data_IF_077862424452
#
_entry.id   IF_077862424452
#
_cell.length_a   1.000
_cell.length_b   1.000
_cell.length_c   1.000
_cell.angle_alpha   90.00
_cell.angle_beta   90.00
_cell.angle_gamma   90.00
#
_symmetry.space_group_name_H-M   'P 1'
#
loop_
_entity.id
_entity.type
_entity.pdbx_description
1 polymer ?
#
# COMPACT_ATOMS: atom_id res chain seq x y z
N UNK A 1 -5.63 7.60 -28.49
CA UNK A 1 -5.46 6.38 -28.91
C UNK A 1 -4.30 5.89 -27.34
N UNK A 2 -4.73 5.08 -26.66
CA UNK A 2 -4.25 4.29 -25.59
C UNK A 2 -3.18 3.33 -26.23
N UNK A 3 -1.89 3.10 -25.42
CA UNK A 3 -0.75 2.25 -26.01
C UNK A 3 -0.50 1.33 -24.75
N UNK A 4 0.02 0.47 -24.88
CA UNK A 4 0.90 -0.39 -23.74
C UNK A 4 2.29 0.72 -23.64
N UNK A 5 2.68 0.34 -22.29
CA UNK A 5 3.84 1.41 -21.98
C UNK A 5 4.33 0.42 -20.60
N UNK A 6 5.96 0.13 -20.71
CA UNK A 6 6.42 -0.30 -19.34
C UNK A 6 6.87 0.37 -18.78
N UNK A 7 6.49 1.20 -17.01
CA UNK A 7 7.64 1.45 -16.84
C UNK A 7 8.41 0.70 -15.63
N UNK A 8 9.84 1.02 -15.49
CA UNK A 8 10.86 0.38 -14.60
C UNK A 8 10.89 1.97 -14.02
N UNK A 9 10.79 1.84 -12.38
CA UNK A 9 11.82 2.51 -11.78
C UNK A 9 12.91 1.81 -10.61
N UNK A 10 13.65 2.67 -9.63
CA UNK A 10 14.36 2.55 -8.68
C UNK A 10 14.40 3.52 -7.72
N UNK A 11 13.99 2.88 -6.45
CA UNK A 11 13.88 3.92 -5.17
C UNK A 11 15.06 3.86 -4.78
N UNK A 12 15.15 4.85 -3.40
CA UNK A 12 16.41 4.76 -2.55
C UNK A 12 16.15 3.42 -1.83
N UNK A 13 17.13 2.77 -1.54
CA UNK A 13 17.31 1.58 -0.68
C UNK A 13 16.56 1.81 1.09
N UNK A 14 16.66 3.63 1.37
CA UNK A 14 16.34 3.73 2.77
C UNK A 14 14.78 4.03 3.03
N UNK A 15 14.32 4.30 1.91
CA UNK A 15 12.67 4.09 1.74
C UNK A 15 12.06 3.03 2.66
N UNK A 16 11.62 3.12 3.45
CA UNK A 16 10.45 1.62 4.03
C UNK A 16 9.23 1.28 3.11
N UNK A 17 9.15 -0.30 3.53
CA UNK A 17 7.71 -0.39 2.72
C UNK A 17 6.38 0.41 2.91
N UNK A 18 6.42 1.26 3.66
CA UNK A 18 5.02 1.95 3.94
C UNK A 18 5.43 2.93 2.72
N UNK A 19 6.46 3.54 2.57
CA UNK A 19 6.94 4.65 2.00
C UNK A 19 6.77 3.75 0.20
N UNK A 20 7.07 2.61 0.08
CA UNK A 20 7.27 2.18 -1.40
C UNK A 20 5.69 1.77 -1.72
N UNK A 21 4.80 1.66 -0.81
CA UNK A 21 2.98 1.79 -0.98
C UNK A 21 2.70 3.07 -1.34
N UNK A 22 3.37 3.97 -0.48
CA UNK A 22 2.89 5.43 -1.19
C UNK A 22 2.98 5.68 -2.28
N UNK A 23 4.20 5.48 -2.67
CA UNK A 23 4.85 5.88 -3.95
C UNK A 23 3.79 4.79 -5.08
N UNK A 24 3.95 3.85 -5.02
CA UNK A 24 3.29 2.90 -5.73
C UNK A 24 1.72 3.40 -6.11
N UNK A 25 0.78 3.44 -4.77
CA UNK A 25 -0.48 4.78 -5.15
C UNK A 25 -0.37 5.90 -5.42
N UNK A 26 0.61 6.65 -5.18
CA UNK A 26 0.73 7.96 -6.22
C UNK A 26 0.79 7.40 -7.78
N UNK A 27 1.42 6.58 -7.94
CA UNK A 27 1.73 6.26 -9.50
C UNK A 27 0.33 5.71 -10.20
N UNK A 28 0.03 5.20 -9.09
CA UNK A 28 -1.58 4.67 -9.44
C UNK A 28 -2.75 5.59 -9.67
N UNK A 29 -2.68 6.02 -8.56
CA UNK A 29 -3.68 7.39 -8.58
C UNK A 29 -3.63 8.25 -10.36
N UNK A 30 -2.49 8.65 -10.02
CA UNK A 30 -2.09 9.47 -11.51
C UNK A 30 -2.27 8.48 -13.11
N UNK A 31 -2.05 7.60 -12.58
CA UNK A 31 -3.02 5.97 -13.94
C UNK A 31 -4.12 6.44 -13.99
N UNK A 32 -5.02 6.43 -12.74
CA UNK A 32 -5.98 6.24 -12.95
C UNK A 32 -6.55 7.54 -13.26
N UNK A 33 -6.59 8.66 -12.67
CA UNK A 33 -6.76 10.43 -13.01
C UNK A 33 -6.95 10.37 -14.34
N UNK A 34 -5.78 9.76 -15.46
CA UNK A 34 -5.83 10.08 -17.15
C UNK A 34 -6.40 8.76 -17.51
N UNK A 35 -7.56 8.52 -17.30
CA UNK A 35 -7.67 7.39 -17.71
C UNK A 35 -6.96 6.06 -18.44
N UNK A 36 -6.00 5.68 -17.61
CA UNK A 36 -5.13 4.58 -17.78
C UNK A 36 -5.38 3.08 -16.99
N UNK A 37 -4.79 2.39 -17.55
CA UNK A 37 -5.03 0.62 -16.99
C UNK A 37 -4.11 -0.06 -16.51
N UNK A 38 -3.59 -0.32 -15.49
CA UNK A 38 -2.40 -1.19 -14.92
C UNK A 38 -2.97 -2.64 -15.20
N UNK A 39 -2.06 -3.23 -15.41
CA UNK A 39 -2.08 -4.68 -16.40
C UNK A 39 -1.06 -5.55 -15.46
N UNK A 40 -0.08 -5.12 -14.86
CA UNK A 40 0.85 -6.09 -13.94
C UNK A 40 1.46 -5.04 -13.19
N UNK A 41 1.72 -4.89 -12.02
CA UNK A 41 2.97 -4.35 -11.11
C UNK A 41 3.87 -6.00 -10.78
N UNK A 42 5.35 -5.51 -11.09
CA UNK A 42 6.10 -6.61 -10.23
C UNK A 42 7.27 -6.27 -9.62
N UNK A 43 7.42 -6.46 -8.27
CA UNK A 43 8.24 -5.48 -7.61
C UNK A 43 9.32 -6.95 -7.26
N UNK A 44 11.11 -6.32 -7.61
CA UNK A 44 11.85 -7.17 -7.50
C UNK A 44 12.37 -7.27 -6.20
N UNK A 45 12.15 -6.66 -5.02
CA UNK A 45 12.90 -6.02 -4.01
C UNK A 45 13.95 -5.19 -4.37
N UNK A 46 14.76 -5.18 -3.27
CA UNK A 46 16.34 -4.78 -3.25
C UNK A 46 17.35 -5.62 -4.06
N UNK A 47 17.98 -4.57 -4.61
CA UNK A 47 18.99 -5.47 -5.74
C UNK A 47 20.22 -4.08 -5.43
N UNK A 48 21.64 -5.14 -5.61
CA UNK A 48 22.64 -4.08 -5.76
C UNK A 48 22.70 -3.42 -7.68
N UNK A 49 22.90 -2.33 -7.14
CA UNK A 49 23.40 -1.56 -8.35
C UNK A 49 24.70 -1.71 -8.71
N UNK A 50 24.82 -1.91 -10.20
CA UNK A 50 26.40 -1.56 -10.96
C UNK A 50 27.47 -0.76 -10.45
N UNK A 51 26.80 0.29 -10.62
CA UNK A 51 27.75 1.55 -9.96
C UNK A 51 26.51 2.39 -9.44
N UNK A 52 27.40 3.20 -8.33
CA UNK A 52 26.64 4.25 -7.42
C UNK A 52 25.69 5.30 -7.75
N UNK A 53 24.24 5.26 -7.59
CA UNK A 53 23.23 6.59 -8.13
C UNK A 53 23.34 7.43 -6.59
N UNK A 54 23.40 8.87 -6.50
CA UNK A 54 23.61 9.32 -5.45
C UNK A 54 23.65 8.65 -4.19
N UNK A 55 24.97 7.97 -4.27
CA UNK A 55 25.42 7.27 -3.21
C UNK A 55 25.32 6.11 -2.98
N UNK A 56 23.74 6.23 -3.49
CA UNK A 56 23.84 4.30 -3.19
C UNK A 56 24.14 3.29 -4.14
N UNK A 57 24.00 2.26 -3.41
CA UNK A 57 24.61 0.90 -4.27
C UNK A 57 23.93 0.27 -4.02
N UNK A 58 22.67 0.23 -4.13
CA UNK A 58 21.13 -0.60 -3.80
C UNK A 58 20.50 0.05 -3.93
N UNK A 59 19.43 -0.33 -4.53
CA UNK A 59 18.05 0.12 -5.16
C UNK A 59 16.65 -0.61 -5.19
N UNK A 60 15.80 -0.58 -4.59
CA UNK A 60 14.24 -1.31 -4.36
C UNK A 60 13.89 -1.52 -5.90
N UNK A 61 13.70 -1.71 -6.97
CA UNK A 61 13.39 -2.15 -8.27
C UNK A 61 11.69 -2.58 -8.53
N UNK A 62 10.90 -1.61 -9.17
CA UNK A 62 9.35 -1.84 -9.56
C UNK A 62 9.30 -1.61 -10.95
N UNK A 63 8.56 -2.48 -11.55
CA UNK A 63 8.36 -2.82 -12.79
C UNK A 63 6.51 -2.84 -12.99
N UNK A 64 6.80 -1.86 -13.92
CA UNK A 64 4.58 -1.92 -14.15
C UNK A 64 4.39 -1.75 -15.16
N UNK A 65 3.61 -2.90 -15.96
CA UNK A 65 2.85 -2.82 -17.38
C UNK A 65 1.55 -2.34 -17.04
N UNK A 66 1.72 -1.17 -18.12
CA UNK A 66 0.26 -0.19 -18.46
C UNK A 66 -0.01 -0.06 -19.81
N UNK A 67 -1.26 0.08 -19.84
CA UNK A 67 -1.61 1.08 -21.07
C UNK A 67 -2.10 2.23 -21.00
N UNK A 68 -1.25 3.46 -21.26
CA UNK A 68 -1.88 4.45 -20.67
C UNK A 68 -1.32 5.68 -22.62
N UNK A 69 -2.28 6.77 -22.19
CA UNK A 69 -2.28 7.58 -23.53
C UNK A 69 -0.65 8.16 -23.26
N UNK A 70 -0.34 9.01 -24.53
CA UNK A 70 1.07 9.58 -24.77
C UNK A 70 1.06 10.84 -24.06
N UNK A 71 -0.25 11.58 -23.12
CA UNK A 71 -0.44 12.83 -22.89
C UNK A 71 0.08 12.36 -21.02
N UNK A 72 -1.08 11.30 -20.42
CA UNK A 72 -1.09 10.62 -19.04
C UNK A 72 0.71 10.32 -19.10
N UNK A 73 1.75 9.72 -19.92
CA UNK A 73 3.04 9.75 -19.82
C UNK A 73 4.09 10.66 -19.67
N UNK A 74 3.49 11.74 -20.06
CA UNK A 74 4.82 13.53 -20.19
C UNK A 74 4.09 13.27 -18.46
N UNK A 75 2.71 13.72 -17.91
CA UNK A 75 2.50 14.16 -16.42
C UNK A 75 3.30 12.65 -15.73
N UNK A 76 3.08 11.76 -15.75
CA UNK A 76 3.65 10.07 -15.15
C UNK A 76 5.67 10.40 -14.83
N UNK A 77 6.23 10.93 -15.88
CA UNK A 77 7.58 11.39 -15.88
C UNK A 77 7.94 12.70 -15.13
N UNK A 78 6.81 13.88 -15.38
CA UNK A 78 7.31 14.52 -14.60
C UNK A 78 6.98 14.82 -13.05
N UNK A 79 5.79 13.82 -12.66
CA UNK A 79 5.53 13.27 -11.07
C UNK A 79 6.97 12.23 -10.34
N UNK A 80 7.21 11.54 -11.36
CA UNK A 80 8.00 10.74 -10.89
C UNK A 80 9.92 11.25 -10.93
N UNK A 81 10.05 12.59 -12.12
CA UNK A 81 11.40 12.90 -11.74
C UNK A 81 10.92 14.09 -10.35
N UNK A 82 10.29 14.25 -10.41
CA UNK A 82 9.80 15.57 -9.01
C UNK A 82 10.01 14.61 -7.83
N UNK A 83 9.77 13.29 -7.71
CA UNK A 83 9.92 12.69 -6.40
C UNK A 83 11.02 11.86 -5.81
N UNK A 84 11.93 12.90 -4.97
CA UNK A 84 13.52 12.70 -4.48
C UNK A 84 13.51 11.06 -4.35
N UNK A 85 12.37 10.42 -3.82
CA UNK A 85 12.47 8.65 -3.48
C UNK A 85 13.12 8.08 -4.44
N UNK A 86 12.57 8.74 -6.12
CA UNK A 86 13.06 7.94 -6.76
C UNK A 86 14.21 8.36 -7.72
N UNK A 87 15.39 7.60 -7.42
CA UNK A 87 16.71 7.32 -8.54
C UNK A 87 16.98 7.46 -9.34
N UNK A 88 16.05 6.72 -10.32
CA UNK A 88 15.82 6.05 -11.57
C UNK A 88 14.68 6.06 -11.95
N UNK A 89 13.97 6.32 -13.13
CA UNK A 89 12.57 5.99 -13.84
C UNK A 89 13.21 5.81 -15.41
N UNK A 90 12.57 4.88 -15.77
CA UNK A 90 12.17 4.38 -17.54
C UNK A 90 11.33 4.18 -17.96
N UNK A 91 10.88 5.03 -18.73
CA UNK A 91 9.17 4.75 -19.33
C UNK A 91 9.41 4.06 -20.98
N UNK A 92 8.88 3.49 -21.63
CA UNK A 92 9.14 2.43 -22.50
C UNK A 92 8.14 2.02 -23.56
N UNK A 93 7.62 2.37 -24.61
CA UNK A 93 6.85 2.17 -25.16
C UNK A 93 6.79 0.82 -25.65
N UNK A 94 6.08 -0.34 -25.00
CA UNK A 94 5.55 -1.66 -25.75
C UNK A 94 5.42 -2.19 -27.31
N UNK A 95 6.00 -2.63 -27.98
CA UNK A 95 5.90 -3.46 -29.51
C UNK A 95 4.31 -3.86 -29.24
N UNK A 96 3.35 -3.76 -29.89
CA UNK A 96 2.26 -4.41 -29.91
C UNK A 96 2.64 -6.39 -30.01
N UNK A 97 3.22 -6.40 -30.90
CA UNK A 97 3.47 -7.93 -31.18
C UNK A 97 4.21 -8.58 -30.37
N UNK A 98 5.11 -8.08 -29.31
CA UNK A 98 5.54 -8.67 -28.29
C UNK A 98 4.32 -8.94 -26.89
N UNK A 99 3.60 -7.90 -27.12
CA UNK A 99 2.52 -7.63 -25.99
C UNK A 99 1.83 -8.82 -25.98
N UNK A 100 1.62 -9.18 -27.38
CA UNK A 100 0.56 -10.14 -27.91
C UNK A 100 1.13 -11.64 -27.45
N UNK A 101 2.21 -11.08 -28.30
CA UNK A 101 3.05 -13.56 -28.25
C UNK A 101 3.00 -13.26 -26.23
N UNK A 102 3.78 -12.39 -25.75
CA UNK A 102 3.44 -12.35 -24.20
C UNK A 102 2.18 -12.80 -23.17
N UNK A 103 1.04 -12.58 -23.70
CA UNK A 103 -0.30 -12.59 -23.38
C UNK A 103 -0.29 -14.10 -24.02
N UNK A 104 -0.18 -14.46 -25.34
CA UNK A 104 -0.34 -15.47 -25.61
C UNK A 104 0.33 -16.93 -24.84
N UNK A 105 1.52 -16.86 -24.43
CA UNK A 105 3.21 -17.20 -24.16
C UNK A 105 2.11 -17.85 -22.55
N UNK A 106 1.78 -16.25 -21.77
CA UNK A 106 1.04 -16.68 -20.57
C UNK A 106 0.05 -17.41 -20.19
N UNK A 107 -1.27 -17.42 -21.60
CA UNK A 107 -2.13 -17.56 -21.09
C UNK A 107 -1.90 -19.72 -21.99
N UNK A 108 -0.41 -19.85 -22.73
CA UNK A 108 -0.48 -21.22 -23.11
C UNK A 108 -0.09 -21.81 -21.45
N UNK A 109 0.89 -21.00 -21.20
CA UNK A 109 1.41 -21.66 -19.47
C UNK A 109 0.22 -21.73 -18.27
N UNK A 110 -0.50 -20.97 -18.51
CA UNK A 110 -1.76 -20.70 -17.45
C UNK A 110 -2.75 -22.20 -18.11
N UNK A 111 -2.79 -22.26 -18.99
CA UNK A 111 -3.27 -23.69 -19.87
C UNK A 111 -2.74 -24.60 -19.08
N UNK A 112 -1.42 -24.96 -19.21
CA UNK A 112 -0.32 -25.64 -18.44
C UNK A 112 -0.06 -26.20 -17.42
N UNK A 113 -0.42 -24.71 -16.41
CA UNK A 113 -0.23 -24.74 -15.28
C UNK A 113 -1.51 -25.72 -14.39
N UNK A 114 -2.83 -25.26 -15.06
CA UNK A 114 -4.13 -25.94 -14.85
C UNK A 114 -3.55 -27.51 -14.99
N UNK A 115 -2.76 -28.08 -15.50
CA UNK A 115 -3.01 -29.58 -16.09
C UNK A 115 -2.21 -30.74 -15.26
N UNK A 116 -1.29 -29.76 -15.02
CA UNK A 116 -0.08 -30.62 -13.43
C UNK A 116 -0.73 -31.34 -12.33
N UNK A 117 -2.05 -30.81 -12.07
CA UNK A 117 -2.45 -31.23 -10.52
C UNK A 117 -3.51 -32.58 -10.23
N UNK A 118 -3.49 -33.24 -11.47
CA UNK A 118 -4.33 -34.68 -11.90
C UNK A 118 -3.61 -35.70 -12.14
N UNK A 119 -2.86 -36.58 -11.51
CA UNK A 119 -2.82 -37.73 -11.38
C UNK A 119 -2.15 -38.22 -9.66
N UNK A 120 -2.73 -38.67 -8.61
CA UNK A 120 -2.87 -39.88 -7.92
C UNK A 120 -4.09 -39.64 -6.71
N UNK A 121 -4.54 -40.85 -6.03
CA UNK A 121 -5.94 -40.85 -5.70
C UNK A 121 -6.38 -40.99 -4.56
N UNK A 122 -7.42 -40.27 -4.22
CA UNK A 122 -8.26 -41.05 -2.82
C UNK A 122 -8.59 -42.03 -2.92
N UNK A 123 -8.63 -43.17 -1.84
CA UNK A 123 -9.88 -42.50 -0.38
C UNK A 123 -9.48 -43.44 0.69
N UNK A 124 -9.95 -43.51 2.05
CA UNK A 124 -11.15 -42.85 2.59
C UNK A 124 -10.93 -42.38 3.82
N UNK A 125 -12.18 -41.83 4.56
CA UNK A 125 -12.87 -41.91 5.79
C UNK A 125 -11.69 -41.76 7.04
N UNK A 126 -11.87 -40.39 7.62
CA UNK A 126 -13.23 -39.85 8.45
C UNK A 126 -12.00 -40.57 10.14
N UNK A 127 -13.04 -40.06 11.14
CA UNK A 127 -14.07 -39.34 12.03
C UNK A 127 -13.70 -38.18 12.89
N UNK A 128 -14.55 -36.56 12.78
CA UNK A 128 -15.12 -36.36 14.12
C UNK A 128 -14.87 -36.01 15.50
N UNK A 129 -14.83 -35.30 16.28
CA UNK A 129 -14.25 -34.63 17.45
C UNK A 129 -14.56 -33.21 17.20
N UNK A 130 -15.65 -32.49 17.13
CA UNK A 130 -16.26 -32.16 18.22
C UNK A 130 -16.15 -31.85 19.66
N UNK A 131 -15.80 -30.53 19.66
CA UNK A 131 -15.73 -29.90 20.77
C UNK A 131 -16.95 -30.41 22.18
N UNK A 132 -16.06 -30.97 23.07
CA UNK A 132 -16.82 -30.55 24.63
C UNK A 132 -15.80 -30.71 25.12
N UNK A 133 -15.81 -29.46 26.28
CA UNK A 133 -15.76 -29.72 27.54
C UNK A 133 -16.02 -27.88 28.70
N UNK A 134 -17.33 -28.57 29.04
CA UNK A 134 -18.34 -27.78 29.45
C UNK A 134 -18.57 -28.56 30.89
N UNK A 135 -18.42 -27.68 32.06
CA UNK A 135 -19.05 -27.79 33.57
C UNK A 135 -18.74 -28.63 34.08
N UNK A 136 -18.38 -28.85 35.56
CA UNK A 136 -18.73 -27.87 36.76
C UNK A 136 -18.13 -28.46 37.58
N UNK A 137 -18.34 -27.76 39.28
CA UNK A 137 -19.75 -27.02 39.96
C UNK A 137 -19.34 -26.07 40.30
N UNK A 138 -20.37 -25.17 40.94
CA UNK A 138 -21.46 -24.49 41.61
C UNK A 138 -20.55 -23.52 43.10
N UNK A 139 -21.34 -22.42 42.87
CA UNK A 139 -21.06 -21.47 43.96
C UNK A 139 -22.51 -20.29 43.37
N UNK A 140 -23.64 -20.56 44.43
CA UNK A 140 -24.58 -20.23 44.24
C UNK A 140 -24.61 -18.90 45.18
N UNK A 141 -25.34 -18.09 44.30
CA UNK A 141 -25.81 -16.80 44.89
C UNK A 141 -25.24 -16.21 46.64
N UNK A 142 -26.32 -14.71 46.92
CA UNK A 142 -27.14 -13.60 46.12
C UNK A 142 -25.99 -12.21 46.19
N UNK A 143 -27.31 -11.26 45.36
CA UNK A 143 -27.21 -9.96 45.40
C UNK A 143 -27.45 -9.35 46.53
N UNK A 144 -26.63 -8.14 46.29
CA UNK A 144 -27.05 -7.12 47.81
C UNK A 144 -26.47 -5.91 47.87
N UNK A 145 -26.77 -4.86 47.54
CA UNK A 145 -26.87 -3.24 48.78
C UNK A 145 -25.49 -2.44 47.93
N UNK A 146 -25.88 -1.24 47.81
CA UNK A 146 -25.70 0.34 47.36
C UNK A 146 -25.02 0.74 48.79
N UNK A 147 -24.67 2.12 48.61
CA UNK A 147 -24.06 3.04 49.56
C UNK A 147 -22.49 2.56 49.94
N UNK A 148 -21.79 3.93 50.65
CA UNK A 148 -22.11 5.50 50.14
C UNK A 148 -20.44 6.24 50.71
N UNK A 149 -20.94 7.14 49.84
CA UNK A 149 -19.40 8.01 50.08
C UNK A 149 -19.76 8.36 51.80
N UNK A 150 -17.98 9.11 51.72
CA UNK A 150 -18.19 10.58 52.46
C UNK A 150 -16.25 10.69 51.83
N UNK A 151 -16.17 11.97 50.93
CA UNK A 151 -16.04 13.14 50.96
C UNK A 151 -14.68 13.83 51.95
N UNK A 152 -13.98 14.64 51.16
CA UNK A 152 -13.04 15.43 51.65
C UNK A 152 -11.87 15.59 50.38
N UNK A 153 -12.40 16.89 50.36
CA UNK A 153 -11.99 18.32 49.90
C UNK A 153 -10.13 18.37 49.63
N UNK A 154 -9.74 19.33 48.89
CA UNK A 154 -10.41 20.29 47.88
C UNK A 154 -9.43 20.52 46.51
N UNK A 155 -10.23 21.41 45.87
CA UNK A 155 -10.02 22.88 45.18
C UNK A 155 -8.33 22.83 44.85
N UNK A 156 -8.20 23.51 43.48
CA UNK A 156 -9.24 24.40 42.54
C UNK A 156 -7.82 24.41 41.15
N UNK A 157 -8.15 24.80 40.19
CA UNK A 157 -9.14 25.81 39.23
C UNK A 157 -9.12 25.00 38.25
N UNK A 158 -10.15 25.37 36.81
CA UNK A 158 -10.05 25.37 35.61
C UNK A 158 -11.17 26.86 34.53
N UNK A 159 -10.51 28.06 34.63
CA UNK A 159 -10.99 29.29 34.34
C UNK A 159 -10.10 29.31 32.65
N UNK A 160 -10.79 28.75 31.52
CA UNK A 160 -11.64 29.55 30.90
C UNK A 160 -10.76 30.55 29.47
N UNK A 161 -11.03 30.46 28.72
CA UNK A 161 -10.06 31.62 27.48
C UNK A 161 -11.34 32.32 27.18
N UNK A 162 -10.91 34.03 27.53
CA UNK A 162 -11.78 34.97 27.17
C UNK A 162 -11.62 35.24 25.59
N UNK A 163 -12.53 35.70 24.93
CA UNK A 163 -11.98 35.77 23.28
C UNK A 163 -12.92 37.41 22.89
N UNK A 164 -11.16 37.99 22.39
CA UNK A 164 -11.74 39.19 21.80
C UNK A 164 -11.86 40.59 22.86
N UNK A 165 -11.51 41.46 22.94
CA UNK A 165 -12.46 42.52 21.65
C UNK A 165 -11.39 43.79 21.80
N UNK A 166 -10.91 44.93 20.59
CA UNK A 166 -10.88 46.45 20.64
C UNK A 166 -10.04 46.98 21.90
N UNK A 167 -9.47 47.88 21.75
CA UNK A 167 -8.99 49.01 20.84
C UNK A 167 -7.86 49.81 21.30
N UNK A 168 -7.19 50.58 20.07
CA UNK A 168 -6.12 52.02 20.28
C UNK A 168 -5.19 51.81 21.25
N UNK A 169 -4.24 52.60 21.32
CA UNK A 169 -3.70 53.85 20.30
C UNK A 169 -2.33 54.13 20.15
N UNK A 170 -1.63 54.65 18.94
CA UNK A 170 -0.80 55.67 18.97
C UNK A 170 0.65 56.05 19.30
N UNK A 171 1.05 56.50 18.64
CA UNK A 171 2.38 57.19 18.77
C UNK A 171 3.36 56.71 17.55
N UNK A 172 4.03 56.88 16.61
CA UNK A 172 5.02 57.73 16.14
C UNK A 172 6.60 57.34 16.62
N UNK A 173 7.47 57.89 15.78
CA UNK A 173 7.54 58.84 14.41
C UNK A 173 8.85 58.17 13.14
#
# INVERSE_FOLDING_TARGET
MRRDYELGFILNPEVNEEQTRAILERVEQVVANHDGQIVRINQWGRRRLGYPIEHHRDGFYVFIDMILTPETVIELDRTLKVSEEVLRHLIKRRDPKTVQKEREARAAAAASAAATATTAPAAPEAEAGAEDEMAVPTGDVPAGQEGEIPTGLSAEEIEDVPPAIEDEESVEA
#
